data_IF_282540663592
#
_entry.id   IF_282540663592
#
_cell.length_a   1.000
_cell.length_b   1.000
_cell.length_c   1.000
_cell.angle_alpha   90.00
_cell.angle_beta   90.00
_cell.angle_gamma   90.00
#
_symmetry.space_group_name_H-M   'P 1'
#
loop_
_entity.id
_entity.type
_entity.pdbx_description
1 polymer ?
#
# COMPACT_ATOMS: atom_id res chain seq x y z
N UNK A 1 -49.29 17.23 -53.88
CA UNK A 1 -49.18 17.28 -52.26
C UNK A 1 -49.34 16.39 -51.58
N UNK A 2 -48.92 16.22 -50.55
CA UNK A 2 -47.82 16.11 -50.36
C UNK A 2 -47.17 14.75 -49.59
N UNK A 3 -45.93 14.64 -49.61
CA UNK A 3 -45.37 13.41 -49.08
C UNK A 3 -44.22 14.11 -47.99
N UNK A 4 -44.90 13.10 -46.81
CA UNK A 4 -44.45 13.40 -45.35
C UNK A 4 -43.60 11.93 -44.92
N UNK A 5 -42.26 12.21 -45.39
CA UNK A 5 -41.16 11.45 -44.96
C UNK A 5 -41.21 11.84 -43.53
N UNK A 6 -41.40 10.32 -42.76
CA UNK A 6 -41.29 10.19 -41.08
C UNK A 6 -40.06 9.78 -40.99
N UNK A 7 -39.18 10.94 -40.74
CA UNK A 7 -37.97 10.93 -39.95
C UNK A 7 -37.86 10.18 -38.61
N UNK A 8 -37.53 8.77 -38.34
CA UNK A 8 -37.00 8.20 -37.51
C UNK A 8 -35.93 8.52 -36.50
N UNK A 9 -35.89 9.37 -35.84
CA UNK A 9 -34.62 10.34 -34.89
C UNK A 9 -34.13 8.65 -34.11
N UNK A 10 -32.99 7.52 -34.54
CA UNK A 10 -32.72 7.05 -33.30
C UNK A 10 -32.47 7.69 -32.22
N UNK A 11 -32.80 7.95 -31.11
CA UNK A 11 -31.87 8.67 -29.76
C UNK A 11 -30.86 7.51 -29.46
N UNK A 12 -29.86 7.60 -29.64
CA UNK A 12 -28.52 6.56 -29.09
C UNK A 12 -28.48 7.03 -27.77
N UNK A 13 -29.37 6.29 -26.92
CA UNK A 13 -28.83 6.24 -25.44
C UNK A 13 -27.54 5.74 -24.93
N UNK A 14 -26.70 6.33 -25.21
CA UNK A 14 -25.22 5.89 -24.78
C UNK A 14 -25.35 5.93 -22.96
N UNK A 15 -25.39 5.02 -22.67
CA UNK A 15 -25.36 4.18 -21.69
C UNK A 15 -23.81 4.62 -20.66
N UNK A 16 -23.31 5.70 -20.54
CA UNK A 16 -22.18 6.03 -19.66
C UNK A 16 -22.45 4.95 -18.41
N UNK A 17 -21.96 3.86 -18.54
CA UNK A 17 -21.85 2.92 -17.54
C UNK A 17 -20.69 3.38 -16.76
N UNK A 18 -20.81 4.47 -15.67
CA UNK A 18 -19.49 5.09 -14.98
C UNK A 18 -19.25 3.09 -14.71
N UNK A 19 -17.98 3.77 -14.86
CA UNK A 19 -17.26 2.40 -14.23
C UNK A 19 -16.86 2.38 -12.35
N UNK A 20 -17.27 1.71 -11.68
CA UNK A 20 -17.56 1.23 -10.81
C UNK A 20 -15.61 1.38 -10.47
N UNK A 21 -15.52 2.59 -9.14
CA UNK A 21 -14.03 2.98 -8.69
C UNK A 21 -13.24 1.64 -8.24
N UNK A 22 -12.11 1.51 -8.71
CA UNK A 22 -11.09 0.55 -8.23
C UNK A 22 -11.00 0.28 -6.66
N UNK A 23 -10.93 -0.42 -6.02
CA UNK A 23 -11.21 -0.84 -4.51
C UNK A 23 -9.67 -1.39 -4.55
N UNK A 24 -8.85 -0.75 -4.29
CA UNK A 24 -7.26 -1.41 -3.67
C UNK A 24 -7.32 -2.83 -3.05
N UNK A 25 -6.25 -3.83 -3.29
CA UNK A 25 -6.62 -5.35 -2.20
C UNK A 25 -5.34 -5.35 -1.83
N UNK A 26 -5.29 -6.16 -0.85
CA UNK A 26 -3.86 -6.66 -0.35
C UNK A 26 -4.01 -8.23 -0.21
N UNK A 27 -3.12 -8.99 -0.52
CA UNK A 27 -3.28 -10.83 -0.43
C UNK A 27 -1.56 -11.05 -0.03
N UNK A 28 -1.62 -12.18 0.99
CA UNK A 28 -0.32 -12.48 1.40
C UNK A 28 -0.35 -14.18 1.01
N UNK A 29 0.64 -14.82 0.61
CA UNK A 29 0.62 -16.24 0.83
C UNK A 29 2.72 -16.70 1.04
N UNK A 30 2.51 -17.47 2.22
CA UNK A 30 3.57 -17.87 2.40
C UNK A 30 4.71 -16.51 2.23
N UNK A 31 5.48 -16.17 1.76
CA UNK A 31 7.35 -15.95 1.74
C UNK A 31 6.64 -14.76 0.15
N UNK A 32 5.28 -14.64 0.10
CA UNK A 32 4.77 -13.57 -1.03
C UNK A 32 3.35 -13.18 -0.70
N UNK A 33 3.28 -11.59 -1.44
CA UNK A 33 2.26 -10.96 -1.39
C UNK A 33 2.38 -9.86 -2.47
N UNK A 34 0.99 -9.20 -2.46
CA UNK A 34 0.63 -8.29 -3.76
C UNK A 34 -0.66 -7.10 -3.17
N UNK A 35 0.20 -6.14 -3.74
CA UNK A 35 -1.19 -4.96 -3.28
C UNK A 35 -1.35 -4.61 -4.44
N UNK A 36 -2.81 -4.35 -4.81
CA UNK A 36 -2.97 -3.56 -5.87
C UNK A 36 -3.90 -2.46 -5.76
N UNK A 37 -3.26 -1.41 -6.62
CA UNK A 37 -4.10 -0.14 -6.18
C UNK A 37 -5.18 0.54 -6.92
N UNK A 38 -5.80 1.46 -5.94
CA UNK A 38 -7.12 2.06 -6.36
C UNK A 38 -7.01 2.43 -8.44
N UNK A 39 -5.57 2.52 -8.80
CA UNK A 39 -5.49 2.79 -10.14
C UNK A 39 -5.34 1.44 -10.86
N UNK A 40 -5.80 0.26 -10.48
CA UNK A 40 -5.66 -1.04 -11.02
C UNK A 40 -4.04 -1.97 -10.86
N UNK A 41 -3.40 -0.51 -11.07
CA UNK A 41 -1.82 -1.40 -11.14
C UNK A 41 -1.63 -2.20 -9.66
N UNK A 42 -0.94 -3.48 -9.91
CA UNK A 42 -0.84 -4.52 -8.89
C UNK A 42 1.06 -4.25 -8.90
N UNK A 43 1.55 -4.76 -7.75
CA UNK A 43 2.37 -5.27 -6.89
C UNK A 43 3.02 -5.99 -6.52
N UNK A 44 3.43 -7.11 -6.73
CA UNK A 44 3.60 -8.37 -6.27
C UNK A 44 5.15 -8.39 -5.88
N UNK A 45 5.55 -8.54 -4.29
CA UNK A 45 6.97 -9.02 -3.86
C UNK A 45 6.96 -10.37 -3.50
N UNK A 46 8.55 -11.18 -3.64
CA UNK A 46 8.08 -12.38 -3.33
C UNK A 46 10.20 -12.31 -2.36
N UNK A 47 10.05 -12.69 -1.67
CA UNK A 47 11.10 -12.94 -0.52
C UNK A 47 11.46 -13.82 -0.31
N UNK A 48 12.94 -14.01 0.46
CA UNK A 48 13.80 -15.18 0.76
C UNK A 48 12.90 -16.40 1.94
N UNK A 49 13.53 -17.30 1.55
CA UNK A 49 13.21 -18.09 2.48
C UNK A 49 13.99 -17.97 4.04
N UNK A 50 13.55 -18.66 4.93
CA UNK A 50 14.25 -18.46 6.45
C UNK A 50 15.34 -19.42 6.23
N UNK A 51 16.20 -20.16 5.72
CA UNK A 51 17.22 -21.06 5.29
C UNK A 51 18.21 -19.65 4.44
N UNK A 52 18.18 -19.25 3.87
CA UNK A 52 18.66 -17.73 3.69
C UNK A 52 18.92 -16.87 3.97
N UNK A 53 18.62 -16.34 5.49
CA UNK A 53 18.63 -15.30 6.42
C UNK A 53 20.05 -14.59 6.42
N UNK A 54 20.95 -14.96 5.74
CA UNK A 54 22.12 -14.06 6.03
C UNK A 54 22.30 -12.86 4.21
N UNK A 55 21.79 -13.88 3.26
CA UNK A 55 21.69 -13.59 2.21
C UNK A 55 20.23 -12.91 1.88
N UNK A 56 19.44 -12.13 2.63
CA UNK A 56 18.04 -11.62 1.91
C UNK A 56 18.17 -10.92 0.90
N UNK A 57 17.08 -11.50 0.01
CA UNK A 57 16.94 -11.24 -1.03
C UNK A 57 14.88 -11.10 -1.46
N UNK A 58 15.12 -10.45 -2.62
CA UNK A 58 13.35 -9.94 -2.69
C UNK A 58 13.23 -9.74 -4.27
N UNK A 59 12.39 -10.10 -5.09
CA UNK A 59 11.91 -9.96 -6.10
C UNK A 59 10.66 -8.71 -5.89
N UNK A 60 10.03 -7.81 -6.54
CA UNK A 60 8.86 -6.96 -6.96
C UNK A 60 8.51 -6.80 -8.58
N UNK A 61 7.25 -7.26 -8.42
CA UNK A 61 6.90 -7.71 -9.77
C UNK A 61 6.10 -6.80 -10.07
N UNK A 62 5.71 -5.47 -10.68
CA UNK A 62 4.92 -4.80 -11.49
C UNK A 62 4.12 -5.07 -12.59
N UNK A 63 3.06 -5.07 -12.59
CA UNK A 63 2.49 -4.80 -13.84
C UNK A 63 0.38 -3.73 -14.03
N UNK A 64 0.82 -2.92 -14.13
CA UNK A 64 -0.13 -1.58 -14.84
C UNK A 64 -1.59 -2.61 -15.18
N UNK A 65 -3.07 -1.71 -14.73
CA UNK A 65 -3.78 -2.06 -15.40
C UNK A 65 -3.89 -2.44 -17.21
N UNK A 66 -5.05 -2.69 -17.50
CA UNK A 66 -5.07 -2.61 -19.23
C UNK A 66 -4.78 -3.46 -19.72
N UNK A 67 -4.82 -3.78 -20.84
CA UNK A 67 -4.28 -4.46 -22.41
C UNK A 67 -3.18 -4.35 -22.42
N UNK A 68 -2.12 -5.53 -22.68
CA UNK A 68 -0.61 -5.69 -23.25
C UNK A 68 0.10 -4.88 -22.66
N UNK A 69 -0.23 -4.90 -20.56
CA UNK A 69 0.56 -4.18 -20.02
C UNK A 69 1.86 -5.44 -19.37
N UNK A 70 2.90 -5.33 -19.77
CA UNK A 70 4.38 -5.99 -19.64
C UNK A 70 4.15 -5.97 -17.87
N UNK A 71 4.80 -7.04 -17.42
CA UNK A 71 5.38 -7.25 -15.88
C UNK A 71 6.35 -6.74 -15.88
N UNK A 72 7.04 -5.76 -15.44
CA UNK A 72 8.51 -5.28 -14.86
C UNK A 72 8.80 -5.91 -13.47
N UNK A 73 10.00 -6.43 -13.46
CA UNK A 73 10.49 -6.96 -12.34
C UNK A 73 12.09 -6.65 -11.79
N UNK A 74 11.73 -5.64 -10.61
CA UNK A 74 13.15 -5.42 -10.07
C UNK A 74 13.55 -6.01 -9.04
N UNK A 75 14.79 -6.49 -8.23
CA UNK A 75 15.16 -6.95 -7.19
C UNK A 75 16.30 -6.34 -6.18
N UNK A 76 16.28 -6.91 -5.24
CA UNK A 76 16.83 -6.34 -4.13
C UNK A 76 17.71 -7.13 -3.34
N UNK A 77 18.84 -7.38 -3.25
CA UNK A 77 20.05 -8.33 -2.89
C UNK A 77 20.48 -7.51 -1.56
N UNK A 78 20.49 -8.16 -0.33
CA UNK A 78 21.38 -7.58 0.63
C UNK A 78 22.22 -8.44 1.06
N UNK A 79 22.99 -8.42 2.43
CA UNK A 79 23.67 -8.89 3.48
C UNK A 79 23.46 -8.31 4.26
N UNK A 80 23.63 -9.37 5.44
CA UNK A 80 22.98 -8.80 6.96
C UNK A 80 24.31 -8.47 7.67
N UNK A 81 25.47 -8.94 7.35
CA UNK A 81 26.49 -8.53 8.52
C UNK A 81 27.64 -7.68 7.46
N UNK A 82 26.88 -6.75 6.27
CA UNK A 82 28.10 -6.02 5.74
C UNK A 82 27.16 -5.23 4.73
N UNK A 83 27.58 -3.71 5.33
CA UNK A 83 26.71 -2.76 4.61
C UNK A 83 26.84 -2.14 3.03
N UNK A 84 28.09 -3.02 2.70
CA UNK A 84 28.65 -3.13 1.55
C UNK A 84 29.48 -3.10 0.64
N UNK A 85 30.24 -3.68 -0.40
CA UNK A 85 31.39 -4.48 -0.70
C UNK A 85 31.57 -3.68 -1.97
N UNK A 86 33.27 -4.02 -1.97
CA UNK A 86 33.92 -4.00 -3.25
C UNK A 86 33.56 -3.93 -4.62
N UNK A 87 33.69 -3.05 -5.34
CA UNK A 87 33.00 -3.14 -6.72
C UNK A 87 33.48 -4.70 -7.36
N UNK A 88 34.79 -5.13 -7.06
CA UNK A 88 35.03 -6.19 -7.97
C UNK A 88 34.29 -7.69 -7.43
N UNK A 89 34.17 -7.43 -6.22
CA UNK A 89 32.99 -8.38 -5.20
C UNK A 89 31.60 -8.95 -6.02
N UNK A 90 31.02 -7.42 -6.23
CA UNK A 90 29.59 -7.77 -7.17
C UNK A 90 29.82 -7.63 -8.82
N UNK A 91 30.80 -8.40 -9.27
CA UNK A 91 30.72 -8.36 -11.04
C UNK A 91 30.44 -9.59 -10.85
N UNK A 92 29.66 -9.67 -11.95
CA UNK A 92 29.44 -10.82 -12.88
C UNK A 92 28.41 -11.46 -11.93
N UNK A 93 27.24 -10.87 -11.26
CA UNK A 93 26.17 -11.51 -10.54
C UNK A 93 25.46 -11.65 -11.69
N UNK A 94 24.88 -13.29 -11.98
CA UNK A 94 24.18 -13.86 -13.21
C UNK A 94 22.46 -14.17 -12.09
N UNK A 95 21.76 -14.11 -12.96
CA UNK A 95 20.43 -14.87 -12.86
C UNK A 95 20.27 -16.17 -13.22
N UNK A 96 19.48 -17.00 -12.39
CA UNK A 96 19.44 -18.77 -12.69
C UNK A 96 17.95 -18.75 -12.47
N UNK A 97 17.20 -19.26 -13.38
CA UNK A 97 15.99 -20.39 -12.89
C UNK A 97 16.11 -21.43 -13.44
N UNK A 98 15.88 -22.64 -12.14
CA UNK A 98 15.84 -24.20 -12.21
C UNK A 98 17.40 -24.44 -12.48
N UNK A 99 18.11 -23.57 -11.98
CA UNK A 99 20.20 -23.85 -12.57
C UNK A 99 20.77 -23.27 -14.10
N UNK A 100 19.51 -22.93 -14.89
CA UNK A 100 20.16 -22.61 -16.10
C UNK A 100 20.08 -20.89 -16.31
N UNK A 101 21.05 -20.61 -16.52
CA UNK A 101 21.78 -19.21 -16.54
C UNK A 101 21.53 -18.43 -17.70
N UNK A 102 20.58 -17.15 -17.08
CA UNK A 102 19.74 -16.56 -17.98
C UNK A 102 20.43 -15.27 -17.73
N UNK A 103 21.81 -15.10 -17.95
CA UNK A 103 22.80 -14.28 -18.16
C UNK A 103 23.05 -12.86 -16.90
N UNK A 104 23.79 -12.14 -16.54
CA UNK A 104 24.29 -10.93 -15.89
C UNK A 104 22.97 -10.24 -15.36
N UNK A 105 22.91 -9.14 -14.60
CA UNK A 105 22.33 -8.52 -14.01
C UNK A 105 23.34 -6.98 -13.71
N UNK A 106 22.48 -6.08 -14.01
CA UNK A 106 23.29 -4.91 -13.05
C UNK A 106 22.85 -4.19 -12.00
N UNK A 107 23.47 -4.23 -10.96
CA UNK A 107 23.53 -3.77 -9.84
C UNK A 107 23.51 -2.06 -10.09
N UNK A 108 22.62 -1.33 -8.82
CA UNK A 108 23.12 0.15 -8.38
C UNK A 108 23.90 0.54 -7.51
N UNK A 109 25.21 0.86 -7.41
CA UNK A 109 25.88 1.09 -6.54
C UNK A 109 26.64 -0.19 -5.73
N UNK A 110 27.05 -0.03 -4.35
CA UNK A 110 28.16 -0.88 -4.33
C UNK A 110 27.66 -1.37 -2.42
N UNK A 111 26.58 -0.51 -2.07
CA UNK A 111 25.68 -0.41 -1.04
C UNK A 111 24.41 -1.36 -0.96
N UNK A 112 24.35 -1.70 0.12
CA UNK A 112 23.20 -2.90 0.30
C UNK A 112 21.91 -2.31 0.83
N UNK A 113 20.59 -2.50 0.27
CA UNK A 113 20.73 -3.43 -0.51
C UNK A 113 20.84 -3.12 -1.92
N UNK A 114 21.55 -4.02 -3.00
CA UNK A 114 21.93 -4.04 -4.48
C UNK A 114 20.62 -3.75 -4.79
N UNK A 115 20.17 -2.69 -5.71
CA UNK A 115 19.12 -2.81 -6.37
C UNK A 115 19.13 -2.88 -7.74
N UNK A 116 18.55 -3.30 -8.65
CA UNK A 116 18.50 -3.38 -10.21
C UNK A 116 17.05 -4.74 -10.73
N UNK A 117 17.40 -3.90 -11.99
CA UNK A 117 16.39 -4.82 -12.70
C UNK A 117 16.49 -5.74 -13.84
N UNK A 118 15.71 -6.54 -13.69
CA UNK A 118 15.83 -8.04 -14.31
C UNK A 118 15.21 -7.40 -15.91
N UNK A 119 15.84 -8.05 -16.91
CA UNK A 119 15.76 -7.92 -18.21
C UNK A 119 14.36 -8.57 -18.81
N UNK A 120 14.02 -8.37 -20.12
CA UNK A 120 12.36 -8.97 -20.73
C UNK A 120 12.39 -10.23 -20.71
N UNK A 121 14.17 -11.04 -21.18
CA UNK A 121 14.15 -12.24 -21.61
C UNK A 121 14.33 -13.05 -19.58
N UNK A 122 14.89 -12.49 -18.84
CA UNK A 122 15.01 -13.24 -17.60
C UNK A 122 13.18 -12.96 -17.02
N UNK A 123 13.11 -12.13 -17.29
CA UNK A 123 11.10 -11.45 -17.11
C UNK A 123 10.57 -13.12 -17.38
N UNK A 124 10.27 -12.69 -18.70
CA UNK A 124 9.90 -14.10 -19.13
C UNK A 124 10.60 -15.65 -19.17
N UNK A 125 11.48 -15.94 -18.38
CA UNK A 125 12.16 -17.11 -17.73
C UNK A 125 11.90 -17.56 -16.67
N UNK A 126 10.99 -16.74 -15.47
CA UNK A 126 10.96 -16.65 -14.75
C UNK A 126 9.22 -16.48 -14.59
N UNK A 127 8.64 -15.97 -15.07
CA UNK A 127 6.80 -16.05 -15.05
C UNK A 127 6.81 -17.63 -16.33
N UNK A 128 8.05 -17.93 -16.68
CA UNK A 128 7.26 -19.38 -17.38
C UNK A 128 7.06 -20.38 -16.14
N UNK A 129 8.52 -20.00 -15.21
CA UNK A 129 8.14 -21.67 -14.16
C UNK A 129 6.89 -21.00 -13.20
N UNK A 130 6.66 -20.40 -13.25
CA UNK A 130 5.93 -19.41 -12.02
C UNK A 130 4.52 -20.32 -11.81
N UNK A 131 4.09 -21.49 -12.26
CA UNK A 131 3.38 -22.84 -11.70
C UNK A 131 4.20 -24.19 -11.03
N UNK A 132 4.88 -23.87 -11.26
CA UNK A 132 6.22 -25.16 -10.77
C UNK A 132 6.67 -24.66 -9.84
N UNK A 133 7.29 -25.55 -9.24
CA UNK A 133 8.79 -25.62 -8.14
C UNK A 133 9.87 -24.96 -9.08
N UNK A 134 9.94 -24.03 -8.09
CA UNK A 134 11.09 -22.85 -9.07
C UNK A 134 12.20 -22.88 -8.03
N UNK A 135 13.47 -22.81 -8.22
CA UNK A 135 14.67 -21.86 -7.85
C UNK A 135 15.25 -20.84 -8.63
N UNK A 136 14.70 -20.00 -7.72
CA UNK A 136 15.25 -18.62 -8.25
C UNK A 136 16.89 -17.88 -7.84
N UNK A 137 17.74 -17.71 -8.52
CA UNK A 137 18.58 -17.58 -8.03
C UNK A 137 19.62 -16.48 -8.23
N UNK A 138 20.40 -15.66 -7.78
CA UNK A 138 21.39 -14.57 -8.17
C UNK A 138 22.24 -15.03 -7.56
N UNK A 139 23.69 -15.25 -8.67
CA UNK A 139 24.85 -15.76 -7.61
C UNK A 139 25.83 -15.30 -8.95
N UNK A 140 27.59 -15.33 -7.92
CA UNK A 140 28.70 -15.60 -8.98
C UNK A 140 29.74 -16.07 -8.07
N UNK A 141 30.99 -15.75 -8.68
CA UNK A 141 31.74 -16.97 -8.22
C UNK A 141 31.90 -16.78 -6.34
N UNK A 142 31.54 -15.96 -5.71
CA UNK A 142 31.58 -15.91 -4.33
C UNK A 142 29.99 -15.15 -3.41
N UNK A 143 29.28 -15.30 -4.47
CA UNK A 143 28.05 -14.57 -3.48
C UNK A 143 27.23 -15.48 -4.00
N UNK A 144 26.41 -15.96 -3.73
CA UNK A 144 24.71 -16.50 -3.83
C UNK A 144 23.46 -16.01 -2.76
N UNK A 145 22.42 -15.33 -3.50
CA UNK A 145 21.01 -14.95 -2.75
C UNK A 145 19.94 -16.03 -3.65
N UNK A 146 18.89 -16.78 -2.84
CA UNK A 146 17.69 -17.52 -3.37
C UNK A 146 16.62 -16.46 -3.00
N UNK A 147 15.81 -16.76 -3.72
CA UNK A 147 14.14 -15.79 -3.50
C UNK A 147 13.42 -17.37 -3.64
N UNK A 148 12.72 -17.43 -2.42
CA UNK A 148 11.66 -18.55 -1.94
C UNK A 148 10.37 -18.18 -3.26
N UNK A 149 10.17 -19.70 -4.16
CA UNK A 149 8.78 -19.77 -4.69
C UNK A 149 7.67 -20.19 -4.18
N UNK A 150 7.82 -20.68 -2.75
CA UNK A 150 6.55 -20.65 -2.21
C UNK A 150 5.88 -19.47 -1.64
N UNK A 151 4.61 -19.49 -2.19
CA UNK A 151 3.83 -18.46 -2.51
C UNK A 151 3.30 -18.21 -3.68
N UNK A 152 4.49 -17.93 -4.70
CA UNK A 152 4.46 -17.14 -6.07
C UNK A 152 3.26 -17.58 -6.78
N UNK A 153 3.05 -18.41 -6.78
CA UNK A 153 1.78 -19.11 -7.82
C UNK A 153 0.21 -18.71 -7.35
N UNK A 154 0.30 -18.39 -5.84
CA UNK A 154 -1.16 -17.91 -5.46
C UNK A 154 -0.75 -16.64 -5.28
N UNK A 155 0.10 -15.61 -5.19
CA UNK A 155 -0.03 -14.14 -5.62
C UNK A 155 0.03 -13.95 -6.51
N UNK A 156 0.34 -14.46 -7.50
CA UNK A 156 0.65 -14.04 -9.60
C UNK A 156 -1.04 -14.40 -9.38
N UNK A 157 -1.42 -15.73 -9.42
CA UNK A 157 -3.05 -15.97 -9.60
C UNK A 157 -3.99 -14.82 -9.05
N UNK A 158 -3.83 -14.01 -8.08
CA UNK A 158 -4.36 -12.69 -7.22
C UNK A 158 -4.14 -12.27 -8.18
N UNK A 159 -3.17 -11.41 -8.59
CA UNK A 159 -2.68 -10.55 -9.58
C UNK A 159 -3.64 -10.76 -11.17
N UNK A 160 -3.60 -11.95 -11.73
CA UNK A 160 -4.69 -12.19 -12.62
C UNK A 160 -5.89 -12.64 -12.52
N UNK A 161 -6.73 -12.51 -11.03
CA UNK A 161 -7.70 -12.24 -10.80
C UNK A 161 -8.21 -11.11 -10.61
N UNK A 162 -7.64 -10.14 -9.81
CA UNK A 162 -8.16 -9.12 -10.25
C UNK A 162 -7.99 -7.88 -11.25
N UNK A 163 -7.08 -8.42 -11.86
CA UNK A 163 -6.62 -7.79 -13.18
C UNK A 163 -7.68 -7.73 -14.31
N UNK A 164 -8.56 -9.22 -13.55
CA UNK A 164 -9.66 -10.34 -14.95
C UNK A 164 -8.52 -10.12 -15.69
N UNK A 165 -7.69 -11.17 -15.80
CA UNK A 165 -6.73 -11.76 -16.54
C UNK A 165 -6.75 -13.60 -16.76
N UNK A 166 -7.35 -14.03 -15.44
CA UNK A 166 -7.57 -15.54 -15.91
C UNK A 166 -8.55 -15.80 -17.01
N UNK A 167 -8.09 -16.50 -17.40
CA UNK A 167 -8.31 -17.61 -19.20
C UNK A 167 -7.66 -16.65 -20.38
N UNK A 168 -7.28 -15.22 -19.98
CA UNK A 168 -6.92 -15.13 -21.14
C UNK A 168 -5.57 -15.21 -21.81
N UNK A 169 -5.13 -14.67 -22.80
CA UNK A 169 -3.60 -14.55 -23.12
C UNK A 169 -2.46 -14.17 -22.38
N UNK A 170 -2.54 -13.10 -21.76
CA UNK A 170 -1.40 -12.32 -20.94
C UNK A 170 -1.98 -12.74 -19.55
N UNK A 171 -2.19 -13.70 -19.19
CA UNK A 171 -2.42 -14.91 -17.73
C UNK A 171 -1.17 -14.48 -17.25
N UNK A 172 -0.60 -14.94 -15.95
CA UNK A 172 0.65 -15.12 -15.50
C UNK A 172 0.65 -16.87 -15.27
N UNK A 173 -0.85 -17.16 -14.57
CA UNK A 173 -0.61 -18.71 -14.00
C UNK A 173 -1.77 -19.58 -14.62
N UNK A 174 -3.14 -18.80 -15.21
CA UNK A 174 -4.32 -19.33 -15.94
C UNK A 174 -4.11 -19.15 -17.28
N UNK A 175 -3.78 -18.78 -18.13
CA UNK A 175 -3.57 -18.63 -19.53
C UNK A 175 -4.47 -19.25 -20.35
N UNK A 176 -5.36 -18.58 -20.90
CA UNK A 176 -6.30 -19.40 -22.00
C UNK A 176 -6.04 -18.80 -23.41
N UNK A 177 -7.45 -18.78 -24.34
CA UNK A 177 -7.46 -18.08 -25.46
C UNK A 177 -8.13 -17.08 -25.75
N UNK A 178 -8.20 -16.43 -24.61
CA UNK A 178 -9.34 -15.03 -24.52
C UNK A 178 -8.39 -14.00 -25.53
N UNK A 179 -8.69 -12.94 -25.76
CA UNK A 179 -8.16 -11.65 -25.64
C UNK A 179 -7.93 -10.89 -24.46
N UNK A 180 -7.36 -9.33 -24.80
CA UNK A 180 -7.73 -9.00 -23.58
C UNK A 180 -8.89 -7.50 -23.68
N UNK A 181 -9.06 -7.85 -24.15
CA UNK A 181 -10.81 -6.89 -24.55
C UNK A 181 -11.35 -6.61 -23.34
N UNK A 182 -11.48 -7.63 -22.12
CA UNK A 182 -12.51 -7.57 -20.92
C UNK A 182 -11.43 -7.28 -19.72
N UNK A 183 -10.32 -7.20 -19.70
CA UNK A 183 -9.00 -6.66 -18.64
C UNK A 183 -10.13 -5.60 -17.89
N UNK A 184 -9.23 -5.75 -16.50
CA UNK A 184 -9.51 -4.41 -15.57
C UNK A 184 -8.67 -3.30 -16.51
N UNK A 185 -9.68 -1.76 -16.60
CA UNK A 185 -9.50 -0.80 -17.57
C UNK A 185 -8.57 -0.03 -15.90
N UNK A 186 -7.45 0.56 -16.33
CA UNK A 186 -6.50 1.52 -15.53
C UNK A 186 -7.62 2.54 -14.98
N UNK A 187 -7.59 2.75 -13.77
CA UNK A 187 -7.98 4.47 -13.72
C UNK A 187 -7.09 5.42 -13.05
N UNK A 188 -7.42 6.75 -13.37
CA UNK A 188 -6.21 7.73 -12.77
C UNK A 188 -6.07 7.75 -11.67
N UNK A 189 -4.97 8.38 -10.86
CA UNK A 189 -4.79 8.77 -9.67
C UNK A 189 -5.97 10.11 -9.58
N UNK A 190 -6.90 9.80 -8.60
CA UNK A 190 -8.07 10.81 -8.22
C UNK A 190 -6.68 12.01 -7.21
N UNK A 191 -6.91 13.45 -7.37
CA UNK A 191 -6.39 14.38 -7.20
C UNK A 191 -7.38 15.31 -6.14
N UNK A 192 -6.69 15.49 -5.29
CA UNK A 192 -7.12 16.28 -3.56
C UNK A 192 -6.63 17.16 -3.76
N UNK A 193 -7.35 18.50 -3.69
CA UNK A 193 -6.87 19.73 -3.04
C UNK A 193 -6.57 19.93 -1.94
N UNK A 194 -5.36 20.14 -1.34
CA UNK A 194 -5.10 20.33 -0.14
C UNK A 194 -5.54 22.12 0.50
N UNK A 195 -6.02 21.97 1.19
CA UNK A 195 -6.44 23.32 2.14
C UNK A 195 -5.80 23.06 3.35
N UNK A 196 -4.80 24.47 3.01
CA UNK A 196 -4.08 24.54 4.71
C UNK A 196 -4.60 24.58 5.94
N UNK A 197 -4.64 24.17 6.91
CA UNK A 197 -4.86 24.59 7.94
C UNK A 197 -4.32 24.95 9.00
N UNK A 198 -4.15 25.71 10.84
CA UNK A 198 -3.59 26.23 11.26
C UNK A 198 -2.49 24.65 11.83
N UNK A 199 -1.53 24.67 12.31
CA UNK A 199 -0.29 22.96 12.92
C UNK A 199 -0.74 22.89 14.49
N UNK A 200 -1.47 24.31 15.19
CA UNK A 200 -1.32 24.31 16.71
C UNK A 200 -2.94 24.26 16.89
N UNK A 201 -3.23 23.20 17.66
CA UNK A 201 -4.35 23.18 18.69
C UNK A 201 -4.73 24.39 18.81
N UNK A 202 -6.02 25.22 18.79
CA UNK A 202 -6.34 26.43 19.54
C UNK A 202 -6.96 25.81 21.05
N UNK A 203 -7.30 25.03 21.34
CA UNK A 203 -7.82 24.26 22.86
C UNK A 203 -7.32 23.32 22.90
N UNK A 204 -6.65 22.85 24.04
CA UNK A 204 -6.28 21.46 24.27
C UNK A 204 -7.31 20.61 25.79
N UNK A 205 -8.09 20.49 25.37
CA UNK A 205 -9.27 19.35 26.32
C UNK A 205 -8.61 18.92 27.23
N UNK A 206 -7.97 19.06 28.88
CA UNK A 206 -7.85 18.04 29.56
C UNK A 206 -8.91 17.19 30.04
N UNK A 207 -8.92 16.16 30.53
CA UNK A 207 -9.79 15.03 31.35
C UNK A 207 -10.39 15.41 32.62
N UNK A 208 -10.04 16.73 33.19
CA UNK A 208 -10.85 17.40 34.07
C UNK A 208 -11.92 18.63 33.75
N UNK A 209 -11.97 19.11 32.55
CA UNK A 209 -12.56 19.83 32.16
C UNK A 209 -13.77 19.36 31.71
N UNK A 210 -14.98 20.52 32.36
CA UNK A 210 -16.21 20.29 32.42
C UNK A 210 -17.07 19.52 31.31
N UNK A 211 -16.38 20.05 29.55
CA UNK A 211 -16.54 19.71 28.39
C UNK A 211 -16.16 18.51 27.76
N UNK A 212 -15.19 17.35 28.56
CA UNK A 212 -14.42 16.73 28.10
C UNK A 212 -15.43 14.96 27.98
N UNK A 213 -15.85 15.09 29.41
CA UNK A 213 -16.75 13.84 29.25
C UNK A 213 -17.79 13.81 27.83
N UNK A 214 -18.91 14.73 27.82
CA UNK A 214 -19.56 14.82 26.69
C UNK A 214 -18.90 14.76 25.15
N UNK A 215 -18.05 15.63 25.07
CA UNK A 215 -16.96 15.41 23.90
C UNK A 215 -16.40 13.97 23.73
N UNK A 216 -15.45 13.94 24.66
CA UNK A 216 -15.09 11.90 24.41
C UNK A 216 -16.01 10.85 24.13
N UNK A 217 -17.16 11.13 24.78
CA UNK A 217 -18.57 9.82 24.36
C UNK A 217 -18.81 10.10 22.96
N UNK A 218 -18.84 11.51 22.66
CA UNK A 218 -19.38 11.64 20.93
C UNK A 218 -18.21 10.97 20.49
N UNK A 219 -16.93 11.35 20.83
CA UNK A 219 -16.22 10.66 19.53
C UNK A 219 -16.07 9.33 19.93
N UNK A 220 -16.16 8.63 21.02
CA UNK A 220 -16.13 7.26 20.90
C UNK A 220 -17.48 6.48 20.14
N UNK A 221 -18.61 7.29 20.27
CA UNK A 221 -19.38 6.65 19.70
C UNK A 221 -19.86 7.08 18.08
N UNK A 222 -18.83 7.72 17.46
CA UNK A 222 -18.37 7.78 16.31
C UNK A 222 -17.00 7.01 15.69
N UNK A 223 -17.34 5.43 16.00
CA UNK A 223 -16.28 4.73 16.02
C UNK A 223 -16.68 3.85 14.38
N UNK A 224 -15.26 3.16 13.88
CA UNK A 224 -15.82 2.33 12.37
C UNK A 224 -16.72 1.38 12.84
N UNK A 225 -17.79 1.23 11.70
CA UNK A 225 -18.80 0.18 11.12
C UNK A 225 -17.97 -0.79 10.16
N UNK A 226 -18.27 -1.90 10.64
CA UNK A 226 -18.58 -2.77 11.90
C UNK A 226 -17.99 -1.96 12.94
N UNK A 227 -18.32 -2.30 14.08
CA UNK A 227 -17.40 -1.91 15.57
C UNK A 227 -16.61 -2.51 15.52
N UNK A 228 -15.37 -2.50 15.56
CA UNK A 228 -14.12 -2.66 15.88
C UNK A 228 -13.69 -2.94 17.85
N UNK A 229 -13.23 -4.30 17.84
CA UNK A 229 -12.67 -4.63 18.83
C UNK A 229 -11.34 -3.88 18.90
N UNK A 230 -11.28 -3.70 20.48
CA UNK A 230 -9.89 -2.80 20.59
C UNK A 230 -9.99 -1.09 20.22
N UNK A 231 -10.85 -0.47 19.70
CA UNK A 231 -11.15 0.76 19.28
C UNK A 231 -10.80 1.78 20.50
N UNK A 232 -9.71 2.55 20.24
CA UNK A 232 -9.43 3.67 20.96
C UNK A 232 -9.62 3.66 22.75
N UNK A 233 -8.94 2.09 22.83
CA UNK A 233 -9.02 1.97 24.04
C UNK A 233 -8.06 2.79 25.18
N UNK A 234 -7.65 3.70 24.50
CA UNK A 234 -6.76 4.69 25.58
C UNK A 234 -4.90 4.03 25.86
N UNK A 235 -4.58 4.40 27.49
CA UNK A 235 -3.41 4.45 27.63
C UNK A 235 -3.47 3.17 29.10
N UNK A 236 -2.99 2.41 28.69
CA UNK A 236 -2.79 1.19 30.13
C UNK A 236 -1.93 1.58 31.14
N UNK A 237 -1.89 1.93 32.03
CA UNK A 237 -0.87 2.43 33.46
C UNK A 237 -0.35 1.32 34.22
N UNK A 238 -0.94 -0.11 34.41
CA UNK A 238 -1.54 -1.01 35.10
C UNK A 238 -2.39 -1.27 35.67
N UNK A 239 -3.27 -0.08 35.98
CA UNK A 239 -4.38 -0.12 36.88
C UNK A 239 -5.57 0.08 36.06
N UNK A 240 -5.74 0.80 35.39
CA UNK A 240 -6.86 1.27 34.44
C UNK A 240 -6.44 2.00 33.21
N UNK A 241 -6.94 2.34 32.48
CA UNK A 241 -7.53 3.27 31.05
C UNK A 241 -6.94 4.89 31.81
N UNK A 242 -5.85 5.36 31.47
CA UNK A 242 -6.19 7.00 31.70
C UNK A 242 -6.85 7.68 30.33
N UNK A 243 -7.68 8.40 31.14
CA UNK A 243 -7.77 9.72 30.02
C UNK A 243 -7.14 10.46 29.54
N UNK A 244 -7.29 10.49 28.11
CA UNK A 244 -6.17 11.64 27.23
C UNK A 244 -6.80 12.59 27.40
N UNK A 245 -5.90 13.76 27.09
CA UNK A 245 -6.59 15.34 26.41
C UNK A 245 -6.64 15.46 25.13
N UNK A 246 -7.67 15.99 24.87
CA UNK A 246 -8.12 16.05 23.35
C UNK A 246 -8.07 17.52 23.09
N UNK A 247 -6.76 17.13 21.74
CA UNK A 247 -6.37 18.59 21.14
C UNK A 247 -7.39 19.33 19.96
N UNK A 248 -7.52 20.21 19.89
CA UNK A 248 -8.91 20.62 19.08
C UNK A 248 -7.98 21.62 18.11
N UNK A 249 -8.02 21.42 16.77
CA UNK A 249 -7.22 22.20 15.83
C UNK A 249 -8.15 22.99 14.31
N UNK A 250 -8.32 24.23 14.42
CA UNK A 250 -8.93 24.96 13.73
C UNK A 250 -8.93 24.50 12.32
N UNK A 251 -10.24 23.89 11.32
CA UNK A 251 -10.42 23.84 10.25
C UNK A 251 -11.18 24.95 9.25
N UNK A 252 -11.21 24.67 7.84
CA UNK A 252 -12.15 25.31 7.25
C UNK A 252 -13.63 25.56 8.04
N UNK A 253 -14.56 25.98 7.28
CA UNK A 253 -16.11 26.26 7.31
C UNK A 253 -16.44 25.91 8.49
N UNK A 254 -15.86 26.41 9.64
CA UNK A 254 -16.32 26.03 11.25
C UNK A 254 -15.95 24.95 11.68
N UNK A 255 -15.07 24.11 10.96
CA UNK A 255 -14.96 22.58 11.03
C UNK A 255 -14.15 22.50 12.38
N UNK A 256 -13.70 21.43 13.04
CA UNK A 256 -12.65 21.19 14.07
C UNK A 256 -12.22 20.05 13.74
N UNK A 257 -11.15 19.64 13.84
CA UNK A 257 -10.54 18.74 14.12
C UNK A 257 -10.20 18.24 15.44
N UNK A 258 -10.72 16.91 16.18
CA UNK A 258 -10.59 16.78 17.17
C UNK A 258 -9.41 14.82 17.09
N UNK A 259 -8.43 15.41 17.98
CA UNK A 259 -7.53 14.79 18.00
C UNK A 259 -7.15 13.73 19.97
N UNK A 260 -6.80 12.92 19.75
CA UNK A 260 -6.38 12.04 21.40
C UNK A 260 -5.52 10.97 20.95
N UNK A 261 -4.78 10.71 21.70
CA UNK A 261 -4.16 9.28 21.84
C UNK A 261 -5.22 8.27 22.19
N UNK A 262 -5.04 7.47 21.65
CA UNK A 262 -6.01 6.75 21.61
C UNK A 262 -5.65 4.99 21.57
N UNK A 263 -4.15 4.86 21.57
CA UNK A 263 -3.85 3.60 22.16
C UNK A 263 -2.17 4.31 21.65
N UNK A 264 -1.17 2.97 22.36
CA UNK A 264 0.23 2.92 22.43
C UNK A 264 0.64 1.63 23.25
N UNK A 265 1.04 1.11 21.77
CA UNK A 265 1.61 0.11 22.02
C UNK A 265 3.25 -0.14 22.47
N UNK A 266 4.58 -1.46 21.93
CA UNK A 266 5.60 -1.14 22.32
C UNK A 266 6.79 -0.43 21.15
N UNK A 267 6.17 -0.07 20.24
CA UNK A 267 6.68 0.84 19.32
C UNK A 267 6.20 2.13 18.64
N UNK A 268 4.47 1.81 19.15
CA UNK A 268 3.95 2.70 18.09
C UNK A 268 2.71 3.40 18.86
N UNK A 269 2.40 4.76 18.74
CA UNK A 269 1.44 5.02 18.99
C UNK A 269 0.54 5.47 18.21
N UNK A 270 -1.20 5.55 18.45
CA UNK A 270 -2.23 6.03 17.21
C UNK A 270 -2.74 7.18 18.06
N UNK A 271 -2.95 8.51 16.86
CA UNK A 271 -3.69 9.14 17.92
C UNK A 271 -5.40 9.03 16.93
N UNK A 272 -6.74 8.50 17.80
CA UNK A 272 -7.48 9.09 17.48
C UNK A 272 -7.93 10.32 16.26
N UNK A 273 -9.17 10.46 15.21
CA UNK A 273 -9.13 11.96 14.90
C UNK A 273 -10.58 11.49 14.50
N UNK A 274 -10.92 12.99 14.36
CA UNK A 274 -12.55 13.01 14.03
C UNK A 274 -12.84 14.52 13.57
N UNK A 275 -13.91 14.44 13.01
CA UNK A 275 -14.01 15.74 12.35
C UNK A 275 -15.58 16.05 12.90
N UNK A 276 -15.47 17.04 13.31
CA UNK A 276 -16.97 17.80 14.06
C UNK A 276 -17.05 19.14 13.64
N UNK A 277 -17.98 20.00 13.86
CA UNK A 277 -18.59 21.55 13.89
C UNK A 277 -17.88 22.30 14.96
N UNK A 278 -17.88 23.47 14.94
CA UNK A 278 -16.93 24.59 15.78
C UNK A 278 -18.01 24.31 17.05
N UNK A 279 -19.36 23.70 17.37
CA UNK A 279 -20.31 23.79 18.50
C UNK A 279 -19.71 22.30 19.52
N UNK A 280 -18.68 21.26 19.05
CA UNK A 280 -18.52 20.26 19.66
C UNK A 280 -19.45 19.30 20.18
N UNK A 281 -20.53 19.83 19.53
CA UNK A 281 -21.79 18.76 20.68
C UNK A 281 -22.53 17.98 19.10
N UNK A 282 -22.59 18.49 17.85
CA UNK A 282 -23.06 17.48 16.89
C UNK A 282 -21.98 16.49 16.58
N UNK A 283 -23.19 15.30 15.93
CA UNK A 283 -22.23 13.80 15.79
C UNK A 283 -21.03 13.88 14.89
N UNK A 284 -19.60 13.42 15.68
CA UNK A 284 -18.47 13.40 15.22
C UNK A 284 -18.64 12.57 13.88
N UNK A 285 -17.45 12.86 13.01
CA UNK A 285 -17.13 12.10 11.71
C UNK A 285 -15.67 11.53 12.14
N UNK A 286 -15.25 9.99 12.12
CA UNK A 286 -14.55 9.56 12.40
C UNK A 286 -13.26 9.38 10.87
N UNK A 287 -11.97 9.49 11.36
CA UNK A 287 -11.14 9.33 10.25
C UNK A 287 -10.27 8.59 10.43
N UNK A 288 -9.31 8.31 11.54
CA UNK A 288 -8.31 7.30 11.58
C UNK A 288 -8.35 7.21 12.76
N UNK A 289 -7.49 6.05 13.39
CA UNK A 289 -7.26 6.30 14.73
C UNK A 289 -5.61 5.93 14.83
N UNK A 290 -5.39 5.75 13.78
CA UNK A 290 -3.51 5.55 13.50
C UNK A 290 -2.94 6.59 13.13
N UNK A 291 -3.37 8.10 13.12
CA UNK A 291 -2.66 8.89 13.26
C UNK A 291 -1.37 9.54 14.04
N UNK A 292 -0.21 9.65 13.41
CA UNK A 292 1.14 10.30 14.21
C UNK A 292 0.86 11.40 14.35
N UNK A 293 0.84 12.05 13.30
CA UNK A 293 0.97 13.47 13.32
C UNK A 293 -0.58 14.21 12.40
N UNK A 294 -0.59 15.66 12.74
CA UNK A 294 -1.52 16.82 11.97
C UNK A 294 -0.50 18.03 12.14
N UNK A 295 -0.34 17.92 10.26
CA UNK A 295 0.33 19.33 9.62
C UNK A 295 -0.60 20.00 8.86
N UNK A 296 -0.88 21.11 8.67
CA UNK A 296 -1.01 22.13 7.62
C UNK A 296 -2.40 21.21 6.98
N UNK A 297 -3.45 20.59 7.37
CA UNK A 297 -4.52 20.12 7.15
C UNK A 297 -4.54 18.76 6.32
N UNK A 298 -2.94 18.26 6.91
CA UNK A 298 -2.73 16.75 6.21
C UNK A 298 -2.50 15.69 7.69
N UNK A 299 -3.27 14.62 7.73
CA UNK A 299 -2.87 13.84 9.21
C UNK A 299 -1.70 12.63 8.33
N UNK A 300 -1.17 12.60 9.18
CA UNK A 300 -0.21 11.67 8.19
C UNK A 300 -0.14 10.07 9.73
N UNK A 301 0.43 9.06 9.33
CA UNK A 301 0.55 8.04 9.80
C UNK A 301 1.71 6.98 9.30
N UNK A 302 2.70 6.68 10.35
CA UNK A 302 3.62 5.66 10.28
C UNK A 302 3.86 4.56 11.04
N UNK A 303 3.43 3.98 10.84
CA UNK A 303 3.14 2.64 12.02
C UNK A 303 4.28 1.27 11.66
N UNK A 304 5.03 0.75 12.25
CA UNK A 304 5.93 0.22 12.49
C UNK A 304 5.33 -1.05 12.48
N UNK A 305 5.67 -2.39 11.69
CA UNK A 305 4.95 -3.61 11.76
C UNK A 305 5.37 -3.96 13.57
N UNK A 306 6.22 -5.30 13.14
CA UNK A 306 6.54 -5.87 14.11
C UNK A 306 7.60 -5.14 15.64
N UNK A 307 8.02 -4.39 15.02
CA UNK A 307 9.26 -3.65 15.89
C UNK A 307 10.08 -2.88 14.78
N UNK A 308 11.21 -2.37 15.68
CA UNK A 308 12.48 -1.22 15.70
C UNK A 308 13.01 -2.14 14.06
N UNK A 309 13.18 -0.98 12.83
CA UNK A 309 14.31 -1.27 12.14
C UNK A 309 13.10 -2.10 10.68
N UNK A 310 12.11 -2.29 11.55
CA UNK A 310 10.77 -3.61 10.59
C UNK A 310 9.77 -2.73 9.90
N UNK A 311 9.08 -3.42 9.09
CA UNK A 311 8.18 -2.63 8.19
C UNK A 311 7.37 -1.70 8.39
N UNK A 312 7.17 -0.61 7.49
CA UNK A 312 6.27 0.67 7.86
C UNK A 312 4.79 0.39 7.16
N UNK A 313 3.81 0.41 7.58
CA UNK A 313 2.73 1.11 7.13
C UNK A 313 2.47 2.91 7.01
N UNK A 314 2.49 3.39 5.91
CA UNK A 314 1.88 4.19 5.88
C UNK A 314 0.75 4.62 5.06
N UNK A 315 0.02 5.83 5.87
CA UNK A 315 -1.39 6.13 5.55
C UNK A 315 -1.18 7.85 5.41
N UNK A 316 -2.14 8.81 4.14
CA UNK A 316 -2.22 10.02 4.69
C UNK A 316 -4.03 10.56 4.39
N UNK A 317 -3.94 11.32 5.02
CA UNK A 317 -5.75 11.94 4.86
C UNK A 317 -5.28 13.58 4.94
N UNK A 318 -5.89 13.65 3.11
CA UNK A 318 -5.52 15.38 3.28
C UNK A 318 -7.04 16.08 3.49
N UNK A 319 -7.25 17.03 3.86
CA UNK A 319 -8.39 17.77 3.89
C UNK A 319 -8.66 19.15 3.04
N UNK A 320 -10.02 18.48 2.09
CA UNK A 320 -10.18 18.74 1.22
C UNK A 320 -10.62 20.34 0.98
N UNK A 321 -11.32 20.90 2.18
CA UNK A 321 -11.99 21.77 2.66
C UNK A 321 -13.61 21.19 3.00
N UNK A 322 -14.17 19.86 3.47
CA UNK A 322 -15.00 19.44 4.08
C UNK A 322 -15.26 17.94 4.45
N UNK A 323 -13.93 17.50 4.40
CA UNK A 323 -13.54 16.49 4.40
C UNK A 323 -11.74 15.96 4.56
N UNK A 324 -11.52 14.64 5.36
CA UNK A 324 -10.14 14.17 5.24
C UNK A 324 -10.66 13.18 4.18
N UNK A 325 -9.79 13.02 2.70
CA UNK A 325 -9.46 12.24 2.29
C UNK A 325 -8.57 11.49 2.22
N UNK A 326 -8.82 10.19 2.49
CA UNK A 326 -7.42 8.86 2.53
C UNK A 326 -6.68 8.80 1.19
N UNK A 327 -5.49 9.89 0.98
CA UNK A 327 -4.81 9.82 -0.48
C UNK A 327 -3.68 8.89 -0.32
N UNK A 328 -3.23 8.48 0.81
CA UNK A 328 -1.83 7.26 0.61
C UNK A 328 -2.54 5.98 1.94
N UNK A 329 -2.32 4.61 0.85
CA UNK A 329 -2.15 3.58 1.99
C UNK A 329 -1.08 2.57 1.17
N UNK A 330 -0.07 3.08 1.75
CA UNK A 330 1.46 2.08 1.61
C UNK A 330 2.21 1.37 2.23
N UNK A 331 2.93 -0.14 2.37
CA UNK A 331 3.34 -1.02 2.47
C UNK A 331 4.44 -1.17 2.70
N UNK A 332 5.69 -1.39 3.24
CA UNK A 332 7.08 -1.54 2.89
C UNK A 332 7.11 -3.21 2.47
N UNK A 333 6.09 -3.81 2.47
CA UNK A 333 6.23 -5.12 2.34
C UNK A 333 6.75 -6.13 3.77
N UNK A 334 6.85 -7.62 3.38
CA UNK A 334 7.49 -8.73 4.60
C UNK A 334 8.58 -7.81 5.43
N UNK A 335 9.43 -7.31 4.90
CA UNK A 335 10.97 -6.33 5.66
C UNK A 335 11.72 -7.68 6.41
N UNK A 336 12.34 -9.02 5.70
CA UNK A 336 13.02 -9.94 5.94
C UNK A 336 14.51 -9.53 5.90
N UNK A 337 14.64 -8.38 6.54
CA UNK A 337 15.98 -7.97 6.83
C UNK A 337 16.67 -7.71 5.56
N UNK A 338 16.29 -6.70 4.09
CA UNK A 338 16.60 -6.78 3.13
C UNK A 338 17.47 -5.25 3.56
N UNK A 339 16.65 -4.13 4.03
CA UNK A 339 16.89 -3.01 4.48
C UNK A 339 16.21 -2.60 5.94
N UNK A 340 16.60 -1.50 6.48
CA UNK A 340 15.62 -1.03 7.77
C UNK A 340 14.60 -0.47 7.75
N UNK A 341 13.58 -0.93 7.16
CA UNK A 341 12.13 -0.17 6.88
C UNK A 341 11.49 -0.62 5.82
N UNK A 342 12.23 -1.62 5.01
CA UNK A 342 12.04 -2.43 4.22
C UNK A 342 12.34 -1.76 2.90
N UNK A 343 12.28 -2.15 1.53
CA UNK A 343 12.67 -1.85 0.06
C UNK A 343 11.52 -1.02 -0.96
N UNK A 344 10.73 -1.77 -0.71
CA UNK A 344 9.31 -2.07 -1.96
C UNK A 344 8.19 -0.31 -1.33
N UNK A 345 7.46 -0.21 -1.84
CA UNK A 345 6.23 0.84 -1.78
C UNK A 345 5.32 -0.19 -2.46
N UNK A 346 4.35 -0.65 -1.47
CA UNK A 346 3.32 -1.34 -2.24
C UNK A 346 2.70 -1.03 -1.71
N UNK A 347 1.80 0.12 -2.80
CA UNK A 347 0.51 1.13 -2.71
C UNK A 347 -1.01 0.44 -2.83
N UNK A 348 -2.22 0.59 -1.81
CA UNK A 348 -3.56 0.29 -2.06
C UNK A 348 -3.77 1.38 -2.14
N UNK A 349 -3.74 2.82 -2.07
CA UNK A 349 -4.50 4.01 -2.48
C UNK A 349 -3.02 4.77 -3.23
N UNK A 350 -3.30 5.61 -4.48
CA UNK A 350 -2.85 6.02 -4.75
C UNK A 350 -3.27 7.15 -4.97
N UNK A 351 -2.80 9.05 -5.28
CA UNK A 351 -3.61 10.19 -5.63
C UNK A 351 -2.26 11.44 -5.79
N UNK A 352 -3.15 12.17 -6.01
CA UNK A 352 -2.24 13.45 -6.57
C UNK A 352 -2.94 14.64 -5.70
N UNK A 353 -1.55 14.80 -4.74
CA UNK A 353 -1.94 16.38 -3.82
C UNK A 353 -1.58 17.43 -4.78
N UNK A 354 -2.30 18.35 -4.88
CA UNK A 354 -2.16 19.55 -5.15
C UNK A 354 -2.06 20.99 -4.48
#
# INVERSE_FOLDING_TARGET
>A
MNKILSACCLLAISASAFAQDIKGISFFHQDWEIYCSNTGTCRAAGYQNEEYRNEPASLLLTRQAGARQPVQVEFALARYEEPSFPAAKLRNIHFYVNGKDFGPVAVEGTEFPLMGRLSGQQVNALLQQSKKKTEIIFKNNTLQWQISDLGMTAVLLKMDDFQKRIGTVGALIKKGKADESHVLTAQPKFTVKQIKTPNKPYLTLQPNHKRYPALYSNLMAAQPIPKQEGFCEGIYDGDATKPQPIELYKLTNKKVLAMTLCWRGAYNEGYGAWVLDESLVNKASFVTEHASEFYAGIISSSQKGRGIGDCWSSDEWVWDGQKFVHTKDMWTGMCKGLAAGGVWELDQVESIVK
#
